data_IF_289028518061
#
_entry.id   IF_289028518061
#
_cell.length_a   1.000
_cell.length_b   1.000
_cell.length_c   1.000
_cell.angle_alpha   90.00
_cell.angle_beta   90.00
_cell.angle_gamma   90.00
#
_symmetry.space_group_name_H-M   'P 1'
#
loop_
_entity.id
_entity.type
_entity.pdbx_description
1 polymer ?
#
# COMPACT_ATOMS: atom_id res chain seq x y z
N UNK A 1 0.93 13.35 1.63
CA UNK A 1 1.17 12.19 0.92
C UNK A 1 0.27 11.90 -0.58
N UNK A 2 1.48 11.85 -1.14
CA UNK A 2 0.44 11.40 -2.68
C UNK A 2 1.01 10.04 -3.13
N UNK A 3 -0.12 9.72 -4.02
CA UNK A 3 0.52 8.36 -4.82
C UNK A 3 1.19 7.93 -5.23
N UNK A 4 2.19 8.79 -5.93
CA UNK A 4 2.79 8.70 -6.66
C UNK A 4 4.26 8.20 -5.39
N UNK A 5 4.23 9.54 -5.07
CA UNK A 5 5.62 9.14 -3.58
C UNK A 5 5.33 7.84 -3.26
N UNK A 6 4.21 7.46 -2.33
CA UNK A 6 3.71 5.95 -1.87
C UNK A 6 4.65 4.80 -3.06
N UNK A 7 4.26 5.05 -4.39
CA UNK A 7 4.63 4.02 -5.73
C UNK A 7 6.17 4.10 -5.12
N UNK A 8 7.17 5.04 -5.46
CA UNK A 8 8.82 5.46 -5.62
C UNK A 8 9.39 4.90 -4.42
N UNK A 9 8.28 4.63 -2.74
CA UNK A 9 8.90 4.65 -1.46
C UNK A 9 8.36 2.86 -1.76
N UNK A 10 7.48 2.22 -1.73
CA UNK A 10 7.33 1.19 -1.58
C UNK A 10 7.77 0.39 -3.14
N UNK A 11 7.44 0.70 -3.94
CA UNK A 11 8.03 -0.49 -5.43
C UNK A 11 9.33 -0.94 -5.61
N UNK A 12 10.44 0.38 -5.46
CA UNK A 12 12.16 -0.08 -5.06
C UNK A 12 11.99 -1.01 -3.68
N UNK A 13 11.15 -0.86 -2.86
CA UNK A 13 11.79 -1.82 -1.62
C UNK A 13 11.27 -3.30 -1.33
N UNK A 14 10.46 -3.87 -2.20
CA UNK A 14 9.73 -4.96 -2.13
C UNK A 14 9.89 -5.88 -3.66
N UNK A 15 10.83 -5.02 -4.59
CA UNK A 15 11.19 -5.14 -6.16
C UNK A 15 9.56 -6.00 -6.50
N UNK A 16 8.78 -5.13 -6.32
CA UNK A 16 7.45 -5.61 -7.49
C UNK A 16 7.04 -4.16 -7.96
N UNK A 17 6.73 -4.48 -9.51
CA UNK A 17 6.20 -3.29 -10.08
C UNK A 17 4.72 -2.70 -9.30
N UNK A 18 4.57 -1.58 -8.93
CA UNK A 18 3.27 -0.84 -8.28
C UNK A 18 2.84 0.30 -9.94
N UNK A 19 1.37 0.19 -9.30
CA UNK A 19 1.00 1.39 -10.80
C UNK A 19 -0.38 2.37 -9.64
N UNK A 20 -0.45 3.53 -10.10
CA UNK A 20 -1.59 3.66 -9.73
C UNK A 20 -3.02 3.56 -9.53
N UNK A 21 -3.98 3.36 -8.50
CA UNK A 21 -5.12 3.24 -8.79
C UNK A 21 -5.47 1.80 -9.77
N UNK A 22 -5.27 1.30 -10.81
CA UNK A 22 -5.83 0.68 -11.40
C UNK A 22 -4.14 -0.44 -12.20
N UNK A 23 -4.49 -1.96 -12.12
CA UNK A 23 -3.31 -2.57 -13.07
C UNK A 23 -3.84 -2.08 -14.86
N UNK A 24 -2.46 -1.67 -15.42
CA UNK A 24 -2.97 -1.34 -16.74
C UNK A 24 -3.02 -2.01 -17.79
N UNK A 25 -3.44 -2.39 -18.52
CA UNK A 25 -3.54 -3.67 -19.90
C UNK A 25 -2.22 -3.65 -19.98
N UNK A 26 -1.03 -3.17 -19.79
CA UNK A 26 0.27 -3.31 -20.11
C UNK A 26 1.51 -3.67 -19.34
N UNK A 27 0.53 -3.75 -17.72
CA UNK A 27 0.89 -4.53 -16.71
C UNK A 27 1.78 -6.12 -16.76
N UNK A 28 3.11 -6.57 -16.59
CA UNK A 28 2.79 -7.51 -15.80
C UNK A 28 2.06 -8.40 -15.20
N UNK A 29 1.80 -9.76 -14.91
CA UNK A 29 1.48 -10.69 -14.21
C UNK A 29 1.46 -10.44 -13.06
N UNK A 30 2.45 -10.24 -11.96
CA UNK A 30 3.19 -10.31 -11.18
C UNK A 30 3.44 -8.72 -11.05
N UNK A 31 2.53 -8.16 -10.37
CA UNK A 31 2.61 -6.09 -10.17
C UNK A 31 1.46 -5.93 -8.97
N UNK A 32 1.51 -5.20 -8.31
CA UNK A 32 0.73 -4.46 -7.41
C UNK A 32 0.06 -2.60 -7.74
N UNK A 33 -0.54 -2.37 -7.34
CA UNK A 33 -1.70 -1.12 -7.62
C UNK A 33 -1.58 -0.57 -6.01
N UNK A 34 -1.45 0.72 -6.03
CA UNK A 34 -1.77 1.88 -4.53
C UNK A 34 -3.03 2.49 -5.17
N UNK A 35 -3.90 2.76 -4.31
CA UNK A 35 -5.14 3.49 -3.88
C UNK A 35 -5.08 4.42 -2.80
N UNK A 36 -5.01 5.48 -2.81
CA UNK A 36 -5.17 6.14 -1.78
C UNK A 36 -6.88 6.71 -1.40
N UNK A 37 -6.86 5.74 0.05
CA UNK A 37 -8.97 5.82 -0.27
C UNK A 37 -9.36 6.61 0.77
N UNK A 38 -8.57 7.38 1.04
CA UNK A 38 -9.10 9.17 1.75
C UNK A 38 -8.00 8.65 3.11
N UNK A 39 -9.24 8.82 4.67
CA UNK A 39 -9.13 8.85 5.37
C UNK A 39 -9.57 9.94 6.41
N UNK A 40 -9.80 10.01 7.53
CA UNK A 40 -9.61 11.33 8.63
C UNK A 40 -9.32 12.39 7.86
N UNK A 41 -10.58 13.47 8.02
CA UNK A 41 -10.48 14.72 8.25
C UNK A 41 -9.04 15.06 9.22
N UNK A 42 -8.58 15.89 8.25
CA UNK A 42 -6.91 16.50 9.04
C UNK A 42 -7.39 17.33 10.62
N UNK A 43 -6.37 17.23 11.84
CA UNK A 43 -6.92 17.76 13.08
C UNK A 43 -6.14 19.06 12.79
N UNK A 44 -6.56 20.11 12.48
CA UNK A 44 -5.85 21.39 12.56
C UNK A 44 -4.98 21.57 13.73
N UNK A 45 -5.78 21.20 14.78
CA UNK A 45 -5.28 21.47 16.11
C UNK A 45 -4.40 20.73 16.64
N UNK A 46 -4.46 19.61 16.33
CA UNK A 46 -3.09 19.05 16.54
C UNK A 46 -2.27 18.97 14.97
N UNK A 47 -2.24 19.74 14.16
CA UNK A 47 -1.37 19.91 13.28
C UNK A 47 -1.18 18.30 12.51
N UNK A 48 -2.49 17.04 12.52
CA UNK A 48 -2.03 16.17 11.95
C UNK A 48 -2.87 15.38 11.24
N UNK A 49 -2.55 14.73 10.36
CA UNK A 49 -3.38 13.98 9.10
C UNK A 49 -3.55 12.30 8.96
N UNK A 50 -4.80 11.88 8.76
CA UNK A 50 -4.63 10.50 9.09
C UNK A 50 -5.31 9.93 7.79
N UNK A 51 -4.06 9.97 6.79
CA UNK A 51 -4.37 9.32 5.40
C UNK A 51 -4.49 7.88 5.38
N UNK A 52 -5.12 7.18 4.52
CA UNK A 52 -5.47 5.59 4.43
C UNK A 52 -4.97 4.95 2.87
N UNK A 53 -4.72 4.20 3.25
CA UNK A 53 -4.25 3.43 1.89
C UNK A 53 -4.46 1.91 1.23
N UNK A 54 -4.63 2.05 0.28
CA UNK A 54 -5.04 0.04 -0.44
C UNK A 54 -3.11 0.00 -1.16
N UNK A 55 -2.96 -0.89 -1.06
CA UNK A 55 -2.29 -1.72 -1.52
C UNK A 55 -3.06 -3.48 -2.46
N UNK A 56 -3.29 -2.94 -3.80
CA UNK A 56 -3.51 -4.58 -4.04
C UNK A 56 -2.38 -5.80 -4.60
N UNK A 57 -1.74 -6.56 -4.30
CA UNK A 57 -1.02 -7.51 -4.99
C UNK A 57 -2.15 -8.44 -5.71
N UNK A 58 -1.20 -8.85 -6.85
CA UNK A 58 -1.81 -9.55 -8.01
C UNK A 58 -0.65 -10.39 -8.30
N UNK A 59 -0.47 -12.16 -8.75
CA UNK A 59 0.51 -12.53 -8.76
C UNK A 59 -0.19 -13.92 -9.65
N UNK A 60 0.43 -14.92 -10.40
CA UNK A 60 -0.16 -16.32 -11.00
C UNK A 60 0.18 -17.00 -10.36
N UNK A 61 1.05 -16.98 -9.32
CA UNK A 61 1.62 -17.94 -8.45
C UNK A 61 0.84 -17.64 -6.83
N UNK A 62 -0.31 -18.48 -6.40
CA UNK A 62 -0.62 -18.04 -4.78
C UNK A 62 0.74 -17.94 -3.92
N UNK A 63 1.51 -18.66 -3.65
CA UNK A 63 2.66 -18.48 -2.70
C UNK A 63 3.20 -17.37 -3.30
N UNK A 64 3.61 -16.83 -4.79
CA UNK A 64 4.33 -15.85 -4.99
C UNK A 64 3.46 -14.07 -4.25
N UNK A 65 2.49 -14.63 -5.01
CA UNK A 65 1.54 -13.23 -4.20
C UNK A 65 1.50 -13.39 -2.55
N UNK A 66 1.37 -13.85 -2.00
CA UNK A 66 1.02 -14.37 -0.55
C UNK A 66 2.38 -13.75 -0.18
N UNK A 67 3.67 -14.58 -0.29
CA UNK A 67 4.95 -13.67 0.08
C UNK A 67 5.10 -12.62 -0.61
N UNK A 68 4.98 -11.81 -1.49
CA UNK A 68 4.52 -10.16 -1.72
C UNK A 68 3.58 -9.41 -1.02
N UNK A 69 2.54 -10.10 -0.71
CA UNK A 69 1.86 -9.40 0.19
C UNK A 69 2.25 -9.27 1.81
N UNK A 70 2.76 -10.25 2.01
CA UNK A 70 3.74 -10.37 3.70
C UNK A 70 4.79 -9.41 3.97
N UNK A 71 5.74 -9.36 2.90
CA UNK A 71 6.95 -8.60 2.40
C UNK A 71 6.36 -7.19 2.92
N UNK A 72 4.99 -6.98 2.15
CA UNK A 72 4.22 -5.05 1.98
C UNK A 72 4.01 -4.82 3.76
N UNK A 73 3.25 -6.15 4.54
CA UNK A 73 2.41 -6.12 5.56
C UNK A 73 4.11 -5.92 6.85
N UNK A 74 4.94 -6.26 6.58
CA UNK A 74 5.99 -6.45 7.42
C UNK A 74 7.01 -5.05 7.23
N UNK A 75 6.99 -4.26 6.16
CA UNK A 75 7.44 -3.42 5.83
C UNK A 75 6.81 -2.09 6.70
N UNK A 76 5.40 -2.07 6.05
CA UNK A 76 4.61 -1.21 6.74
C UNK A 76 4.14 -1.25 7.84
N UNK A 77 3.33 -1.83 8.44
CA UNK A 77 2.70 -2.72 9.75
C UNK A 77 3.57 -2.32 10.71
N UNK A 78 3.35 -1.33 11.66
CA UNK A 78 4.02 -0.57 13.07
C UNK A 78 5.23 0.07 12.75
N UNK A 79 5.30 0.31 11.30
CA UNK A 79 6.66 1.41 11.12
C UNK A 79 6.32 2.80 11.31
N UNK A 80 7.76 3.51 11.77
CA UNK A 80 7.37 5.06 12.71
C UNK A 80 8.97 5.42 12.16
N UNK A 81 8.33 6.76 11.76
CA UNK A 81 9.60 7.59 11.69
C UNK A 81 10.06 7.77 10.02
N UNK A 82 9.25 7.86 8.90
CA UNK A 82 9.89 7.63 7.68
C UNK A 82 9.10 8.68 7.51
N UNK A 83 9.87 9.31 6.31
CA UNK A 83 9.59 10.14 5.04
C UNK A 83 9.08 9.35 3.52
N UNK A 84 8.10 9.63 2.85
CA UNK A 84 7.73 9.28 2.10
C UNK A 84 7.30 10.71 1.34
N UNK A 85 8.02 10.54 0.04
CA UNK A 85 8.19 11.95 -0.46
C UNK A 85 8.73 13.48 0.17
N UNK A 86 8.09 14.27 0.50
CA UNK A 86 8.37 15.35 1.16
C UNK A 86 7.38 15.59 2.52
N UNK A 87 6.46 13.88 2.78
CA UNK A 87 5.69 13.75 4.09
C UNK A 87 6.00 13.41 4.94
N UNK A 88 6.56 13.84 6.45
CA UNK A 88 6.33 13.12 7.25
C UNK A 88 5.61 11.98 8.04
N UNK A 89 5.87 10.72 7.77
CA UNK A 89 4.84 9.93 8.55
C UNK A 89 5.30 9.72 9.67
N UNK A 90 4.50 9.59 10.89
CA UNK A 90 4.86 9.33 12.51
C UNK A 90 4.37 8.03 12.85
N UNK A 91 3.51 7.44 11.70
CA UNK A 91 3.11 6.26 12.23
C UNK A 91 2.23 5.42 10.85
N UNK A 92 2.58 4.44 11.08
CA UNK A 92 1.71 3.48 10.17
C UNK A 92 1.20 1.69 10.56
N UNK A 93 -0.18 1.77 10.35
CA UNK A 93 -0.69 0.39 10.64
C UNK A 93 -1.61 -0.20 9.86
N UNK A 94 -1.90 -1.22 9.61
CA UNK A 94 -2.47 -2.20 9.10
C UNK A 94 -3.41 -1.99 9.48
N UNK A 95 -5.11 -1.99 8.71
CA UNK A 95 -6.23 -2.13 9.43
C UNK A 95 -6.77 -3.51 9.48
N UNK A 96 -5.69 -4.65 8.97
CA UNK A 96 -6.38 -5.95 9.69
C UNK A 96 -4.87 -6.89 9.59
N UNK A 97 -5.12 -7.48 10.46
CA UNK A 97 -4.18 -8.74 11.00
C UNK A 97 -3.28 -9.55 9.82
N UNK A 98 -3.49 -9.68 8.53
CA UNK A 98 -2.94 -10.32 7.78
C UNK A 98 -2.95 -9.91 6.30
N UNK A 99 -2.47 -10.32 5.19
CA UNK A 99 -2.82 -9.83 4.31
C UNK A 99 -4.53 -10.55 3.64
N UNK A 100 -5.22 -9.88 3.13
CA UNK A 100 -6.61 -10.49 2.82
C UNK A 100 -6.81 -10.90 1.22
N UNK A 101 -6.52 -12.31 1.47
CA UNK A 101 -6.94 -12.84 -0.43
C UNK A 101 -8.34 -12.63 -0.22
N UNK A 102 -8.30 -11.79 -1.60
CA UNK A 102 -9.35 -11.15 -2.66
C UNK A 102 -9.85 -12.60 -3.51
N UNK A 103 -9.40 -13.37 -4.10
CA UNK A 103 -9.60 -14.42 -4.75
C UNK A 103 -9.04 -14.40 -6.32
N UNK A 104 -9.72 -14.69 -7.11
CA UNK A 104 -8.39 -14.45 -8.54
C UNK A 104 -9.41 -13.32 -8.87
N UNK A 105 -8.44 -13.13 -10.27
CA UNK A 105 -9.48 -12.19 -11.20
C UNK A 105 -9.54 -13.34 -12.47
N UNK A 106 -10.37 -12.49 -13.62
CA UNK A 106 -11.06 -12.86 -14.74
C UNK A 106 -9.91 -13.66 -15.30
N UNK A 107 -8.42 -13.66 -15.03
CA UNK A 107 -7.53 -14.47 -15.76
C UNK A 107 -6.89 -15.36 -15.14
N UNK A 108 -7.53 -15.83 -13.81
CA UNK A 108 -6.91 -16.68 -12.45
C UNK A 108 -5.75 -15.99 -11.87
N UNK A 109 -5.76 -15.40 -11.95
CA UNK A 109 -4.28 -14.38 -11.33
C UNK A 109 -5.27 -14.31 -9.94
N UNK A 110 -4.06 -14.91 -8.94
CA UNK A 110 -4.40 -14.18 -7.20
C UNK A 110 -4.32 -13.10 -7.01
N UNK A 111 -5.27 -12.32 -5.80
CA UNK A 111 -5.44 -11.24 -5.37
C UNK A 111 -5.35 -11.23 -3.80
N UNK A 112 -4.46 -10.22 -3.58
CA UNK A 112 -4.58 -10.29 -2.14
C UNK A 112 -5.04 -8.32 -1.90
N UNK A 113 -5.53 -7.94 -0.66
CA UNK A 113 -5.26 -6.90 -0.43
C UNK A 113 -4.53 -6.26 0.80
N UNK A 114 -4.32 -5.51 0.80
CA UNK A 114 -3.85 -4.57 2.16
C UNK A 114 -4.19 -3.27 2.48
N UNK A 115 -4.92 -2.83 3.33
CA UNK A 115 -5.36 -1.62 3.85
C UNK A 115 -4.33 -0.92 4.86
N UNK A 116 -3.93 0.12 4.47
CA UNK A 116 -3.06 1.18 6.21
C UNK A 116 -3.90 2.18 6.29
N UNK A 117 -3.51 2.69 7.55
CA UNK A 117 -3.65 3.63 8.01
C UNK A 117 -2.59 4.51 8.40
N UNK A 118 -2.21 6.00 8.20
CA UNK A 118 -0.73 6.69 8.70
C UNK A 118 -1.67 7.33 9.32
N UNK A 119 -0.45 7.75 10.57
CA UNK A 119 -0.65 9.67 10.77
C UNK A 119 0.56 10.22 10.54
N UNK A 120 0.06 11.37 10.04
CA UNK A 120 1.44 12.46 9.23
C UNK A 120 1.41 13.71 9.83
N UNK A 121 2.48 14.35 10.12
CA UNK A 121 2.43 15.75 10.40
C UNK A 121 2.02 16.26 9.25
N UNK A 122 1.32 17.69 9.48
CA UNK A 122 0.87 18.52 8.52
C UNK A 122 1.82 19.74 8.27
N UNK A 123 2.50 19.88 7.23
CA UNK A 123 3.34 20.88 6.83
C UNK A 123 2.58 22.23 6.59
#
# INVERSE_FOLDING_TARGET
MRLMELIEYIGPAIDLPLFANTFPATAGPNCGVVKVTGGRPVDDRANVGRPTFQILVRGTAPALADSKAWEIYDLLNGKRDFNVGNTHVIFCIAQQAAPLFLGTDETGRVLYSLNFETLIEQL
#
